data_IF_540090887538
#
_entry.id   IF_540090887538
#
_cell.length_a   1.000
_cell.length_b   1.000
_cell.length_c   1.000
_cell.angle_alpha   90.00
_cell.angle_beta   90.00
_cell.angle_gamma   90.00
#
_symmetry.space_group_name_H-M   'P 1'
#
loop_
_entity.id
_entity.type
_entity.pdbx_description
1 polymer ?
#
# COMPACT_ATOMS: atom_id res chain seq x y z
N UNK A 1 -10.25 4.07 7.18
CA UNK A 1 -9.54 2.45 6.98
C UNK A 1 -8.35 2.83 7.48
N UNK A 2 -7.64 1.98 7.93
CA UNK A 2 -6.39 1.86 8.92
C UNK A 2 -5.25 2.80 7.90
N UNK A 3 -5.17 2.18 6.70
CA UNK A 3 -3.98 2.81 5.61
C UNK A 3 -4.63 4.61 5.67
N UNK A 4 -5.00 4.83 5.07
CA UNK A 4 -5.71 6.38 5.53
C UNK A 4 -5.43 6.94 6.86
N UNK A 5 -5.76 6.21 7.57
CA UNK A 5 -5.18 6.82 9.06
C UNK A 5 -3.65 6.50 9.61
N UNK A 6 -3.01 5.75 8.93
CA UNK A 6 -1.63 5.75 8.82
C UNK A 6 -1.20 7.24 8.09
N UNK A 7 -1.63 7.59 6.94
CA UNK A 7 -1.29 8.13 5.86
C UNK A 7 -1.48 10.00 6.87
N UNK A 8 -2.91 9.73 7.34
CA UNK A 8 -3.43 11.16 8.16
C UNK A 8 -2.70 11.31 9.32
N UNK A 9 -2.31 10.71 10.04
CA UNK A 9 -1.97 10.68 11.39
C UNK A 9 -0.26 10.76 12.03
N UNK A 10 0.52 10.87 10.46
CA UNK A 10 1.87 10.99 10.52
C UNK A 10 2.81 9.94 11.22
N UNK A 11 2.47 8.56 10.73
CA UNK A 11 2.75 7.23 10.90
C UNK A 11 3.75 7.52 10.18
N UNK A 12 3.92 7.54 9.37
CA UNK A 12 4.82 7.06 8.16
C UNK A 12 5.30 8.30 7.41
N UNK A 13 7.20 7.98 7.30
CA UNK A 13 7.77 9.13 6.84
C UNK A 13 7.17 9.85 5.21
N UNK A 14 7.53 11.14 4.83
CA UNK A 14 7.75 11.55 3.83
C UNK A 14 8.64 10.54 2.74
N UNK A 15 7.53 9.78 1.66
CA UNK A 15 8.38 9.41 0.72
C UNK A 15 8.35 7.18 1.63
N UNK A 16 7.98 7.07 2.47
CA UNK A 16 7.59 5.98 2.92
C UNK A 16 6.97 4.83 2.20
N UNK A 17 7.58 3.98 1.94
CA UNK A 17 7.27 2.34 0.87
C UNK A 17 6.09 1.84 2.23
N UNK A 18 4.98 1.17 1.61
CA UNK A 18 4.12 0.43 2.07
C UNK A 18 4.13 -0.99 1.27
N UNK A 19 4.38 -2.13 2.23
CA UNK A 19 4.18 -3.51 1.83
C UNK A 19 2.51 -3.73 2.32
N UNK A 20 1.98 -4.59 1.21
CA UNK A 20 0.26 -5.03 1.54
C UNK A 20 0.39 -6.67 1.32
N UNK A 21 0.78 -7.41 2.17
CA UNK A 21 0.54 -9.07 2.22
C UNK A 21 -1.05 -9.53 2.28
N UNK A 22 -1.57 -9.65 1.25
CA UNK A 22 -3.00 -9.96 0.64
C UNK A 22 -3.23 -11.46 0.05
N UNK A 23 -4.30 -12.08 0.06
CA UNK A 23 -4.26 -13.20 -0.75
C UNK A 23 -4.34 -12.78 -2.54
N UNK A 24 -4.12 -13.86 -3.76
CA UNK A 24 -4.04 -13.26 -4.83
C UNK A 24 -5.55 -13.41 -4.96
N UNK A 25 -6.68 -13.92 -5.05
CA UNK A 25 -7.94 -13.73 -4.82
C UNK A 25 -8.76 -12.72 -4.69
N UNK A 26 -8.14 -11.83 -3.49
CA UNK A 26 -8.80 -10.83 -3.03
C UNK A 26 -8.20 -9.30 -4.51
N UNK A 27 -8.23 -9.57 -5.52
CA UNK A 27 -8.22 -8.89 -6.62
C UNK A 27 -7.12 -8.18 -6.09
N UNK A 28 -7.15 -6.62 -7.08
CA UNK A 28 -6.48 -5.01 -6.93
C UNK A 28 -6.76 -4.72 -5.08
N UNK A 29 -5.78 -3.63 -4.99
CA UNK A 29 -5.73 -3.15 -4.13
C UNK A 29 -5.88 -1.45 -4.36
N UNK A 30 -7.37 -1.21 -3.99
CA UNK A 30 -7.62 0.51 -4.08
C UNK A 30 -6.49 1.09 -3.30
N UNK A 31 -5.65 1.75 -3.58
CA UNK A 31 -4.73 2.53 -2.73
C UNK A 31 -5.30 3.86 -2.53
N UNK A 32 -5.45 4.42 -1.06
CA UNK A 32 -5.92 5.60 -0.76
C UNK A 32 -5.27 6.47 -1.08
N UNK A 33 -5.67 7.72 -1.44
CA UNK A 33 -4.82 9.20 -1.52
C UNK A 33 -3.95 9.63 -0.12
N UNK A 34 -2.89 10.26 0.22
CA UNK A 34 -2.17 10.48 -1.02
C UNK A 34 -1.22 9.34 -1.00
N UNK A 35 -1.43 7.99 -1.14
CA UNK A 35 -0.53 6.40 -1.12
C UNK A 35 -0.95 6.19 -3.05
N UNK A 36 0.28 6.31 -3.41
CA UNK A 36 0.20 5.46 -5.13
C UNK A 36 0.93 3.80 -5.05
N UNK A 37 0.45 3.50 -5.88
CA UNK A 37 0.78 2.23 -6.50
C UNK A 37 2.22 1.87 -6.90
N UNK A 38 2.95 1.26 -6.74
CA UNK A 38 4.25 1.45 -7.06
C UNK A 38 4.42 -0.19 -7.85
N UNK A 39 4.15 -1.19 -7.47
CA UNK A 39 4.61 -2.94 -8.06
C UNK A 39 3.42 -3.87 -7.26
N UNK A 40 3.19 -4.80 -7.79
CA UNK A 40 2.44 -5.75 -7.48
C UNK A 40 3.66 -7.01 -7.82
N UNK A 41 3.98 -8.00 -6.44
CA UNK A 41 4.80 -9.62 -6.81
C UNK A 41 3.64 -11.02 -6.03
N UNK A 42 3.48 -11.34 -7.05
CA UNK A 42 2.95 -13.02 -6.14
C UNK A 42 4.01 -14.13 -6.46
N UNK A 43 3.40 -14.84 -4.90
CA UNK A 43 4.14 -15.74 -4.72
C UNK A 43 3.11 -16.76 -4.12
N UNK A 44 2.98 -17.64 -5.15
CA UNK A 44 1.18 -18.58 -5.39
C UNK A 44 0.46 -18.11 -4.83
N UNK A 45 -0.03 -17.97 -3.79
CA UNK A 45 -1.21 -17.62 -2.92
C UNK A 45 -1.33 -16.14 -2.37
N UNK A 46 0.00 -16.02 -2.44
CA UNK A 46 0.36 -14.37 -1.53
C UNK A 46 0.69 -13.41 -2.84
N UNK A 47 -0.04 -11.95 -2.66
CA UNK A 47 -0.08 -11.14 -3.57
C UNK A 47 0.73 -10.08 -2.33
N UNK A 48 1.93 -9.63 -2.67
CA UNK A 48 2.55 -8.28 -2.15
C UNK A 48 2.04 -7.13 -3.21
N UNK A 49 1.01 -6.20 -2.62
CA UNK A 49 1.20 -4.74 -3.07
C UNK A 49 2.48 -3.79 -2.62
N UNK A 50 3.08 -3.26 -3.48
CA UNK A 50 3.93 -2.60 -2.89
C UNK A 50 3.34 -0.90 -3.39
N UNK A 51 3.25 -0.12 -2.87
CA UNK A 51 3.10 1.41 -2.62
C UNK A 51 4.21 2.55 -2.23
N UNK A 52 3.74 3.78 -2.05
CA UNK A 52 4.44 4.60 -1.60
C UNK A 52 3.67 6.10 -0.91
N UNK A 53 4.33 6.74 0.11
CA UNK A 53 3.64 7.87 0.50
C UNK A 53 3.93 8.97 -0.23
N UNK A 54 3.06 9.40 -1.57
CA UNK A 54 3.40 10.20 -2.28
C UNK A 54 3.95 11.86 -1.81
N UNK A 55 4.81 12.46 -1.95
CA UNK A 55 5.62 13.71 -1.68
C UNK A 55 4.12 14.90 -2.23
N UNK A 56 3.96 15.85 -1.01
CA UNK A 56 3.42 16.68 -1.47
C UNK A 56 3.61 17.90 -2.97
#
# INVERSE_FOLDING_TARGET
>A
GWLRSAAANGWLAPGALVVLERPTRAGEFGWPDPLRRLHERRYGDTLLHLGYLAEP
#
